data_IF_294576764839
#
_entry.id   IF_294576764839
#
_cell.length_a   1.000
_cell.length_b   1.000
_cell.length_c   1.000
_cell.angle_alpha   90.00
_cell.angle_beta   90.00
_cell.angle_gamma   90.00
#
_symmetry.space_group_name_H-M   'P 1'
#
loop_
_entity.id
_entity.type
_entity.pdbx_description
1 polymer ?
#
# COMPACT_ATOMS: atom_id res chain seq x y z
N UNK A 1 -11.72 8.86 16.86
CA UNK A 1 -12.14 8.55 17.96
C UNK A 1 -12.66 7.32 16.52
N UNK A 2 -12.73 5.57 16.37
CA UNK A 2 -12.98 5.68 15.64
C UNK A 2 -14.74 4.65 15.64
N UNK A 3 -15.11 4.80 16.51
CA UNK A 3 -16.47 4.46 16.70
C UNK A 3 -17.39 5.51 18.21
N UNK A 4 -18.70 5.94 17.72
CA UNK A 4 -18.98 6.44 18.61
C UNK A 4 -19.76 5.82 19.56
N UNK A 5 -19.49 4.36 19.67
CA UNK A 5 -19.73 3.18 20.97
C UNK A 5 -18.57 3.50 21.80
N UNK A 6 -18.35 2.94 23.30
CA UNK A 6 -17.48 3.19 23.75
C UNK A 6 -17.64 1.68 24.56
N UNK A 7 -16.89 1.27 24.76
CA UNK A 7 -16.63 0.28 26.33
C UNK A 7 -17.63 0.08 27.43
N UNK A 8 -18.09 0.86 27.97
CA UNK A 8 -19.06 1.43 28.55
C UNK A 8 -20.54 1.16 27.63
N UNK A 9 -20.49 1.80 26.53
CA UNK A 9 -21.75 1.50 25.82
C UNK A 9 -22.19 -0.12 25.81
N UNK A 10 -20.96 -0.66 25.59
CA UNK A 10 -21.22 -2.36 24.96
C UNK A 10 -21.61 -2.88 26.43
N UNK A 11 -21.17 -2.71 27.93
CA UNK A 11 -21.46 -2.81 29.07
C UNK A 11 -22.92 -2.25 29.47
N UNK A 12 -23.27 -1.50 28.93
CA UNK A 12 -24.90 -0.99 29.22
C UNK A 12 -25.62 -1.59 28.55
N UNK A 13 -25.75 -1.83 27.51
CA UNK A 13 -26.48 -2.37 26.08
C UNK A 13 -26.65 -3.75 26.50
N UNK A 14 -25.87 -4.25 27.37
CA UNK A 14 -25.94 -6.05 27.90
C UNK A 14 -25.12 -6.84 26.92
N UNK A 15 -23.81 -6.60 26.63
CA UNK A 15 -22.43 -7.34 25.80
C UNK A 15 -23.48 -9.03 25.03
N UNK A 16 -24.36 -8.40 24.13
CA UNK A 16 -25.03 -9.15 23.06
C UNK A 16 -24.56 -8.91 21.96
N UNK A 17 -24.85 -10.09 21.32
CA UNK A 17 -24.67 -9.97 19.70
C UNK A 17 -25.94 -9.20 19.06
N UNK A 18 -26.69 -8.61 19.14
CA UNK A 18 -27.87 -7.52 18.85
C UNK A 18 -27.11 -6.09 19.79
N UNK A 19 -26.07 -5.68 20.56
CA UNK A 19 -25.28 -5.04 20.78
C UNK A 19 -24.48 -4.96 19.56
N UNK A 20 -23.69 -5.91 19.58
CA UNK A 20 -22.40 -6.15 18.31
C UNK A 20 -23.15 -5.67 16.94
N UNK A 21 -24.33 -6.24 16.45
CA UNK A 21 -24.53 -6.09 15.29
C UNK A 21 -24.92 -4.15 15.38
N UNK A 22 -25.66 -3.71 16.39
CA UNK A 22 -25.86 -2.10 16.34
C UNK A 22 -24.33 -2.05 15.80
N UNK A 23 -23.25 -2.00 16.91
CA UNK A 23 -21.98 -1.33 16.96
C UNK A 23 -21.31 -1.28 15.78
N UNK A 24 -21.80 -2.80 14.61
CA UNK A 24 -21.10 -3.11 13.29
C UNK A 24 -22.05 -2.41 12.64
N UNK A 25 -23.24 -2.54 12.22
CA UNK A 25 -23.49 -0.83 11.79
C UNK A 25 -23.50 -0.12 11.06
N UNK A 26 -23.48 0.84 13.12
CA UNK A 26 -23.12 2.29 13.08
C UNK A 26 -21.44 2.22 12.75
N UNK A 27 -20.49 1.29 12.60
CA UNK A 27 -18.70 1.81 12.27
C UNK A 27 -19.20 1.54 10.85
N UNK A 28 -19.53 0.37 10.24
CA UNK A 28 -19.37 0.78 8.44
C UNK A 28 -20.12 2.17 7.76
N UNK A 29 -21.02 2.78 8.84
CA UNK A 29 -21.49 3.80 8.12
C UNK A 29 -20.69 5.01 8.68
N UNK A 30 -19.24 4.95 9.57
CA UNK A 30 -18.54 5.85 9.74
C UNK A 30 -17.80 6.75 9.09
N UNK A 31 -16.83 7.62 8.74
CA UNK A 31 -16.38 8.51 7.84
C UNK A 31 -14.56 7.52 8.46
N UNK A 32 -14.48 7.31 9.21
CA UNK A 32 -13.39 6.31 9.04
C UNK A 32 -13.62 5.28 8.49
N UNK A 33 -14.54 4.37 8.46
CA UNK A 33 -14.56 3.00 8.10
C UNK A 33 -14.63 3.01 6.40
N UNK A 34 -15.34 4.50 5.79
CA UNK A 34 -15.26 4.69 4.47
C UNK A 34 -13.22 4.97 4.04
N UNK A 35 -13.00 5.91 5.04
CA UNK A 35 -11.75 6.58 4.26
C UNK A 35 -10.85 5.47 4.60
N UNK A 36 -10.60 4.10 5.34
CA UNK A 36 -10.01 3.53 5.58
C UNK A 36 -10.08 2.46 4.25
N UNK A 37 -11.36 1.85 3.88
CA UNK A 37 -11.63 1.17 2.90
C UNK A 37 -11.07 2.21 1.31
N UNK A 38 -11.39 3.00 1.06
CA UNK A 38 -11.08 3.93 -0.02
C UNK A 38 -9.52 3.76 -0.31
N UNK A 39 -8.93 4.71 0.78
CA UNK A 39 -6.81 3.86 0.97
C UNK A 39 -6.98 2.73 0.59
N UNK A 40 -7.50 1.59 1.16
CA UNK A 40 -7.13 -0.02 0.49
C UNK A 40 -7.57 -0.41 -0.73
N UNK A 41 -8.39 0.92 -1.42
CA UNK A 41 -8.76 0.47 -2.53
C UNK A 41 -7.61 1.37 -3.68
N UNK A 42 -7.38 2.90 -3.48
CA UNK A 42 -6.43 3.08 -4.21
C UNK A 42 -4.99 2.61 -3.98
N UNK A 43 -4.76 2.05 -2.79
CA UNK A 43 -3.35 1.07 -2.75
C UNK A 43 -3.04 0.06 -3.47
N UNK A 44 -4.57 -0.78 -3.85
CA UNK A 44 -4.46 -1.84 -4.93
C UNK A 44 -4.67 -1.71 -5.96
N UNK A 45 -4.80 -0.18 -6.64
CA UNK A 45 -4.77 0.27 -8.11
C UNK A 45 -6.13 0.97 -8.22
N UNK A 46 -7.08 0.63 -7.65
CA UNK A 46 -8.63 1.14 -7.88
C UNK A 46 -8.77 2.33 -7.39
N UNK A 47 -8.83 3.36 -8.43
CA UNK A 47 -9.54 4.83 -7.43
C UNK A 47 -11.02 5.24 -7.27
N UNK A 48 -11.49 4.86 -6.22
CA UNK A 48 -13.31 5.16 -6.02
C UNK A 48 -13.93 6.75 -6.80
N UNK A 49 -12.94 7.69 -7.02
CA UNK A 49 -13.19 9.00 -7.13
C UNK A 49 -13.71 8.80 -9.04
N UNK A 50 -12.48 7.77 -9.49
CA UNK A 50 -12.86 7.94 -11.19
C UNK A 50 -13.97 6.85 -11.44
N UNK A 51 -14.39 6.26 -10.75
CA UNK A 51 -15.68 5.19 -10.71
C UNK A 51 -16.61 6.09 -10.73
N UNK A 52 -17.00 7.55 -9.84
CA UNK A 52 -17.92 8.37 -9.40
C UNK A 52 -17.77 9.13 -10.61
N UNK A 53 -16.92 9.95 -10.90
CA UNK A 53 -16.82 10.97 -12.34
C UNK A 53 -17.27 10.10 -13.45
N UNK A 54 -16.89 9.14 -14.21
CA UNK A 54 -17.40 8.26 -15.37
C UNK A 54 -18.49 7.54 -15.02
N UNK A 55 -19.35 7.83 -14.52
CA UNK A 55 -20.50 7.24 -14.56
C UNK A 55 -21.27 7.24 -15.75
N UNK A 56 -21.35 6.93 -16.37
CA UNK A 56 -22.51 6.39 -17.86
C UNK A 56 -23.62 7.00 -17.52
N UNK A 57 -23.73 8.14 -18.01
CA UNK A 57 -25.14 9.26 -18.13
C UNK A 57 -25.60 8.74 -19.31
N UNK A 58 -26.76 8.13 -19.19
CA UNK A 58 -28.02 7.92 -20.37
C UNK A 58 -28.85 8.83 -20.42
N UNK A 59 -28.55 9.97 -21.56
CA UNK A 59 -30.01 10.96 -21.91
C UNK A 59 -30.44 9.94 -22.58
N UNK A 60 -32.32 9.92 -22.20
CA UNK A 60 -32.96 9.93 -22.69
C UNK A 60 -33.97 10.83 -23.68
N UNK A 61 -33.62 10.23 -24.80
CA UNK A 61 -34.51 11.72 -26.17
C UNK A 61 -35.60 11.13 -26.26
N UNK A 62 -36.93 11.99 -25.86
CA UNK A 62 -38.19 11.20 -26.55
C UNK A 62 -38.76 12.43 -27.81
N UNK A 63 -38.56 11.84 -28.52
CA UNK A 63 -39.05 12.17 -30.40
C UNK A 63 -40.45 11.99 -30.37
N UNK A 64 -41.35 12.80 -30.89
CA UNK A 64 -42.71 11.87 -31.55
C UNK A 64 -42.64 12.89 -33.09
N UNK A 65 -42.69 11.44 -33.45
CA UNK A 65 -42.99 11.67 -35.12
C UNK A 65 -44.60 12.68 -35.04
N UNK A 66 -44.07 12.40 -37.06
CA UNK A 66 -45.65 12.69 -37.40
C UNK A 66 -46.60 12.57 -37.01
N UNK A 67 -46.88 10.97 -36.39
CA UNK A 67 -48.00 9.85 -36.36
C UNK A 67 -48.73 10.19 -34.39
N UNK A 68 -47.08 10.97 -34.27
CA UNK A 68 -47.61 10.86 -32.37
C UNK A 68 -47.10 9.72 -31.80
N UNK A 69 -46.26 9.13 -32.47
CA UNK A 69 -45.81 7.89 -31.74
C UNK A 69 -44.18 8.16 -31.40
N UNK A 70 -44.14 8.05 -29.81
CA UNK A 70 -43.14 8.44 -29.15
C UNK A 70 -41.82 7.58 -28.75
N UNK A 71 -40.69 7.98 -29.83
CA UNK A 71 -39.32 7.15 -30.29
C UNK A 71 -38.58 7.72 -29.18
N UNK A 72 -38.03 6.51 -27.93
CA UNK A 72 -37.03 6.61 -26.88
C UNK A 72 -36.10 6.51 -27.67
N UNK A 73 -34.71 7.20 -27.70
CA UNK A 73 -33.47 7.32 -27.96
C UNK A 73 -32.43 7.61 -27.00
N UNK A 74 -31.83 5.99 -26.66
CA UNK A 74 -30.92 6.51 -25.06
C UNK A 74 -29.78 6.71 -26.03
N UNK A 75 -29.09 7.93 -25.57
CA UNK A 75 -27.91 8.50 -26.28
C UNK A 75 -27.20 8.32 -24.63
N UNK A 76 -25.61 7.46 -25.01
CA UNK A 76 -24.48 7.52 -24.32
C UNK A 76 -24.05 9.27 -24.37
N UNK A 77 -24.36 9.68 -22.91
CA UNK A 77 -23.49 10.77 -23.08
C UNK A 77 -22.05 10.57 -22.68
N UNK A 78 -21.26 10.88 -23.53
CA UNK A 78 -19.78 10.83 -22.10
C UNK A 78 -19.37 9.44 -22.00
N UNK A 79 -19.22 8.04 -22.99
CA UNK A 79 -18.56 7.33 -22.25
C UNK A 79 -16.80 7.53 -21.99
N UNK A 80 -16.45 7.45 -20.66
CA UNK A 80 -15.31 7.56 -20.70
C UNK A 80 -14.41 6.21 -21.73
N UNK A 81 -13.32 6.58 -21.84
CA UNK A 81 -12.58 5.59 -22.74
C UNK A 81 -11.46 5.26 -21.60
N UNK A 82 -10.70 5.84 -20.74
CA UNK A 82 -9.83 5.84 -19.71
C UNK A 82 -10.35 5.99 -18.31
N UNK A 83 -9.83 5.00 -17.13
CA UNK A 83 -9.84 5.03 -16.06
C UNK A 83 -8.42 4.69 -16.00
N UNK A 84 -7.35 5.36 -15.49
CA UNK A 84 -6.26 4.84 -15.32
C UNK A 84 -5.81 5.33 -13.65
N UNK A 85 -5.81 4.69 -13.15
CA UNK A 85 -5.36 4.83 -11.66
C UNK A 85 -3.90 4.55 -10.99
N UNK A 86 -2.96 5.27 -10.81
CA UNK A 86 -2.01 5.37 -10.12
C UNK A 86 -1.29 4.25 -9.53
N UNK A 87 -0.28 3.49 -9.53
CA UNK A 87 -0.25 2.81 -8.05
C UNK A 87 0.71 3.44 -7.47
N UNK A 88 1.21 4.64 -7.39
CA UNK A 88 1.83 5.36 -6.04
C UNK A 88 1.15 5.05 -5.09
N UNK A 89 0.46 5.69 -4.24
CA UNK A 89 0.44 5.07 -3.12
C UNK A 89 0.58 3.33 -2.57
N UNK A 90 0.71 2.53 -3.81
CA UNK A 90 1.29 1.12 -3.70
C UNK A 90 2.97 1.14 -3.38
N UNK A 91 3.74 1.90 -4.15
CA UNK A 91 5.07 2.54 -4.09
C UNK A 91 5.67 2.64 -2.78
N UNK A 92 4.83 4.00 -2.31
CA UNK A 92 4.94 4.80 -1.01
C UNK A 92 5.32 3.50 0.08
N UNK A 93 4.00 3.05 -0.02
CA UNK A 93 4.06 2.44 1.57
C UNK A 93 4.60 1.20 1.17
N UNK A 94 5.15 0.66 0.38
CA UNK A 94 6.37 -0.76 -0.04
C UNK A 94 7.29 -0.21 0.70
N UNK A 95 7.76 0.74 0.17
CA UNK A 95 9.02 1.52 0.36
C UNK A 95 8.92 2.03 2.01
N UNK A 96 8.30 2.54 2.68
CA UNK A 96 8.33 2.60 3.96
C UNK A 96 8.25 1.21 4.33
N UNK A 97 7.48 0.16 4.69
CA UNK A 97 7.51 -0.96 5.30
C UNK A 97 8.83 -1.78 4.80
N UNK A 98 9.07 -1.98 3.68
CA UNK A 98 10.31 -3.21 3.23
C UNK A 98 11.47 -1.76 3.70
N UNK A 99 11.39 -0.51 3.97
CA UNK A 99 12.65 -0.07 4.09
C UNK A 99 12.80 -0.39 5.68
N UNK A 100 11.79 -0.54 6.34
CA UNK A 100 11.96 0.02 8.49
C UNK A 100 12.17 -1.98 8.59
N UNK A 101 10.95 -3.01 7.52
CA UNK A 101 10.85 -4.37 8.11
C UNK A 101 11.04 -5.11 7.44
N UNK A 102 11.98 -4.86 6.17
CA UNK A 102 12.50 -5.88 5.21
C UNK A 102 13.10 -7.46 6.23
N UNK A 103 13.91 -6.61 6.85
CA UNK A 103 14.67 -7.55 7.92
C UNK A 103 14.55 -8.27 9.31
N UNK A 104 12.58 -7.82 9.30
CA UNK A 104 12.08 -7.95 10.41
C UNK A 104 12.26 -7.47 11.73
N UNK A 105 11.75 -8.54 12.71
CA UNK A 105 12.40 -7.27 14.40
C UNK A 105 13.40 -8.69 14.96
N UNK A 106 14.75 -8.02 15.08
CA UNK A 106 15.72 -8.37 15.73
C UNK A 106 15.40 -8.83 17.14
N UNK A 107 15.49 -9.91 18.22
CA UNK A 107 15.34 -9.74 19.27
C UNK A 107 16.71 -10.56 20.09
N UNK A 108 17.23 -9.91 21.56
CA UNK A 108 18.08 -10.62 21.92
C UNK A 108 18.27 -12.14 22.18
N UNK A 109 17.12 -12.46 22.50
CA UNK A 109 17.36 -14.15 22.39
C UNK A 109 16.67 -14.74 21.38
N UNK A 110 17.25 -15.87 20.78
CA UNK A 110 16.58 -16.23 19.67
C UNK A 110 15.44 -17.44 20.10
N UNK A 111 15.00 -17.64 21.40
CA UNK A 111 14.26 -18.67 21.69
C UNK A 111 12.86 -17.72 21.72
N UNK A 112 12.97 -16.82 22.51
CA UNK A 112 11.91 -15.93 22.10
C UNK A 112 11.37 -15.35 20.83
N UNK A 113 12.54 -15.19 19.70
CA UNK A 113 12.31 -15.54 18.59
C UNK A 113 11.52 -16.49 17.94
N UNK A 114 11.91 -17.83 18.34
CA UNK A 114 10.77 -18.75 17.63
C UNK A 114 9.75 -19.13 18.20
N UNK A 115 9.29 -18.35 19.83
CA UNK A 115 8.30 -18.48 20.45
C UNK A 115 7.00 -17.73 19.52
N UNK A 116 7.70 -16.06 18.70
CA UNK A 116 6.07 -15.73 17.77
C UNK A 116 6.20 -16.65 16.61
N UNK A 117 6.91 -17.70 16.33
CA UNK A 117 7.16 -18.06 14.93
C UNK A 117 7.49 -17.68 13.70
N UNK A 118 7.21 -18.78 12.93
CA UNK A 118 7.95 -18.26 11.65
C UNK A 118 7.23 -16.80 10.67
N UNK A 119 6.05 -16.97 10.84
CA UNK A 119 5.25 -16.22 10.36
C UNK A 119 5.42 -14.74 10.44
N UNK A 120 5.58 -14.26 11.75
CA UNK A 120 5.35 -13.11 12.80
C UNK A 120 6.15 -11.84 11.98
N UNK A 121 7.25 -12.19 11.23
CA UNK A 121 8.28 -10.93 10.81
C UNK A 121 6.92 -10.55 9.31
N UNK A 122 6.82 -11.52 8.55
CA UNK A 122 5.46 -11.33 7.72
C UNK A 122 4.22 -10.67 8.10
N UNK A 123 3.89 -11.33 9.30
CA UNK A 123 2.43 -10.34 9.66
C UNK A 123 2.80 -8.99 10.00
N UNK A 124 4.13 -8.95 10.83
CA UNK A 124 4.17 -7.51 11.24
C UNK A 124 4.36 -6.46 10.21
N UNK A 125 4.99 -6.78 8.75
CA UNK A 125 5.00 -6.07 7.63
C UNK A 125 3.94 -5.65 7.02
N UNK A 126 2.89 -6.56 6.58
CA UNK A 126 1.14 -6.75 6.27
C UNK A 126 0.51 -5.92 7.72
N UNK A 127 0.37 -5.92 8.61
CA UNK A 127 0.17 -4.99 9.81
C UNK A 127 0.32 -3.74 9.82
N UNK A 128 1.93 -3.47 9.52
CA UNK A 128 2.26 -2.56 9.17
C UNK A 128 1.83 -1.55 7.96
N UNK A 129 1.77 -1.86 6.95
CA UNK A 129 1.06 -1.43 5.60
C UNK A 129 -0.50 -1.43 5.88
N UNK A 130 -1.25 -1.99 6.30
CA UNK A 130 -2.53 -1.47 6.92
C UNK A 130 -2.85 -0.69 8.03
N UNK A 131 -1.77 -0.78 8.77
CA UNK A 131 -2.04 0.52 9.82
C UNK A 131 -1.62 1.86 8.72
N UNK A 132 -0.55 2.06 8.56
CA UNK A 132 0.00 3.19 7.48
C UNK A 132 -1.48 3.74 6.65
N UNK A 133 -1.99 2.51 5.97
CA UNK A 133 -3.04 2.85 5.13
C UNK A 133 -4.56 3.33 6.00
N UNK A 134 -4.55 2.79 6.91
CA UNK A 134 -5.74 2.91 7.86
C UNK A 134 -6.07 3.53 9.08
N UNK A 135 -4.79 4.15 9.18
CA UNK A 135 -4.55 4.60 11.08
C UNK A 135 -4.30 3.41 12.04
N UNK A 136 -5.09 2.19 12.15
CA UNK A 136 -4.77 1.14 13.03
C UNK A 136 -5.09 -0.15 11.91
N UNK A 137 -4.25 -0.91 13.03
CA UNK A 137 -4.32 -2.64 12.44
C UNK A 137 -4.12 -3.13 13.61
N UNK A 138 -5.09 -4.54 13.86
CA UNK A 138 -5.33 -5.10 15.14
C UNK A 138 -4.92 -6.07 15.04
N UNK A 139 -3.70 -6.76 15.97
CA UNK A 139 -2.89 -8.52 15.89
C UNK A 139 -3.53 -8.76 16.81
N UNK A 140 -4.58 -10.29 16.55
CA UNK A 140 -4.86 -10.90 17.66
C UNK A 140 -3.93 -11.91 18.10
N UNK A 141 -3.22 -12.17 18.95
CA UNK A 141 -2.67 -13.32 19.11
C UNK A 141 -3.09 -14.65 19.61
N UNK A 142 -3.31 -15.86 18.12
CA UNK A 142 -3.62 -16.33 19.03
C UNK A 142 -2.41 -17.48 19.11
N UNK A 143 -2.10 -17.99 20.46
CA UNK A 143 -1.20 -19.14 20.80
C UNK A 143 0.29 -19.07 20.29
N UNK A 144 0.45 -19.09 19.33
CA UNK A 144 1.42 -19.51 18.62
C UNK A 144 1.58 -18.47 16.97
N UNK A 145 0.53 -17.68 16.97
CA UNK A 145 0.89 -16.48 15.94
C UNK A 145 -0.31 -15.65 16.06
N UNK A 146 0.66 -14.38 14.85
CA UNK A 146 -0.57 -13.43 14.80
C UNK A 146 -1.56 -13.76 13.50
N UNK A 147 -2.73 -13.17 14.13
CA UNK A 147 -3.83 -13.32 13.01
C UNK A 147 -3.94 -11.80 12.72
N UNK A 148 -4.40 -11.83 11.73
CA UNK A 148 -4.47 -9.89 11.16
C UNK A 148 -5.41 -9.82 11.29
N UNK A 149 -6.23 -8.63 11.72
CA UNK A 149 -7.74 -7.70 12.15
C UNK A 149 -7.34 -6.28 11.46
N UNK A 150 -7.44 -6.22 10.08
CA UNK A 150 -7.55 -4.97 9.16
C UNK A 150 -8.70 -4.10 10.19
N UNK A 151 -8.76 -2.48 10.55
CA UNK A 151 -9.79 -2.07 10.47
C UNK A 151 -11.35 -1.68 9.28
N UNK A 152 -10.78 -2.33 8.04
CA UNK A 152 -11.50 -2.26 6.74
C UNK A 152 -10.65 -3.54 6.11
N UNK A 153 -11.36 -4.35 5.53
CA UNK A 153 -10.91 -5.22 4.64
C UNK A 153 -11.79 -4.72 3.34
N UNK A 154 -13.35 -4.61 3.45
CA UNK A 154 -14.37 -4.73 1.89
C UNK A 154 -15.49 -3.73 2.95
N UNK A 155 -16.49 -3.50 1.95
CA UNK A 155 -17.54 -3.23 2.76
C UNK A 155 -18.18 -3.67 3.68
N UNK A 156 -18.26 -5.27 3.46
CA UNK A 156 -18.96 -5.88 4.36
C UNK A 156 -17.96 -6.91 5.65
N UNK A 157 -16.47 -6.30 5.57
CA UNK A 157 -15.89 -7.31 6.42
C UNK A 157 -14.48 -6.10 7.32
N UNK A 158 -14.58 -5.97 8.43
CA UNK A 158 -13.40 -5.39 8.99
C UNK A 158 -13.46 -5.68 10.37
N UNK A 159 -12.81 -4.75 11.15
CA UNK A 159 -12.67 -4.80 12.94
C UNK A 159 -12.85 -3.58 13.24
N UNK A 160 -13.82 -3.12 14.48
CA UNK A 160 -13.96 -2.23 15.36
C UNK A 160 -13.45 -2.67 16.81
N UNK A 161 -12.67 -1.83 17.26
CA UNK A 161 -12.53 -1.75 18.74
C UNK A 161 -13.23 -0.83 19.54
N UNK A 162 -13.29 -1.41 20.73
CA UNK A 162 -14.02 0.01 21.79
C UNK A 162 -13.19 0.53 22.80
N UNK A 163 -13.35 1.58 22.80
CA UNK A 163 -12.22 2.41 24.09
C UNK A 163 -13.17 2.54 25.42
N UNK A 164 -12.17 2.26 26.35
CA UNK A 164 -12.61 2.56 27.59
C UNK A 164 -12.87 3.86 27.60
N UNK A 165 -13.64 4.81 28.45
CA UNK A 165 -13.36 6.00 28.40
C UNK A 165 -12.50 6.49 29.67
N UNK A 166 -12.12 5.44 30.42
CA UNK A 166 -11.40 5.74 32.16
C UNK A 166 -9.79 5.71 31.86
N UNK A 167 -9.49 5.03 31.17
CA UNK A 167 -7.88 4.15 30.61
C UNK A 167 -7.86 4.41 29.61
N UNK A 168 -8.36 4.73 28.30
CA UNK A 168 -8.02 4.84 26.83
C UNK A 168 -7.51 3.58 26.54
N UNK A 169 -7.78 2.58 27.00
CA UNK A 169 -7.42 1.19 26.34
C UNK A 169 -8.78 0.72 25.61
N UNK A 170 -8.44 -0.55 25.10
CA UNK A 170 -9.10 -1.25 24.59
C UNK A 170 -9.99 -2.26 24.89
N UNK A 171 -11.23 -2.47 25.43
CA UNK A 171 -11.85 -3.13 26.26
C UNK A 171 -12.94 -4.53 25.74
N UNK A 172 -12.95 -4.14 24.03
CA UNK A 172 -13.50 -5.04 23.33
C UNK A 172 -13.54 -4.67 22.25
N UNK A 173 -12.78 -6.02 21.27
CA UNK A 173 -13.03 -5.92 19.75
C UNK A 173 -14.12 -6.88 19.39
N UNK A 174 -14.32 -6.47 18.09
CA UNK A 174 -15.16 -7.02 17.25
C UNK A 174 -14.79 -6.91 15.80
N UNK A 175 -14.58 -8.00 15.64
CA UNK A 175 -14.10 -8.82 14.24
C UNK A 175 -15.35 -9.17 13.46
N UNK A 176 -15.55 -8.68 11.96
CA UNK A 176 -17.23 -8.51 10.98
C UNK A 176 -16.45 -9.27 9.96
N UNK A 177 -17.14 -10.20 9.44
CA UNK A 177 -17.37 -10.50 7.84
C UNK A 177 -18.84 -11.13 7.60
N UNK A 178 -19.18 -10.19 6.00
CA UNK A 178 -19.97 -11.12 5.14
C UNK A 178 -20.16 -10.86 4.20
N UNK A 179 -19.98 -12.16 3.02
CA UNK A 179 -19.43 -12.55 1.78
C UNK A 179 -20.34 -11.43 0.86
N UNK A 180 -21.38 -11.24 1.54
CA UNK A 180 -22.92 -10.52 0.48
C UNK A 180 -23.59 -9.85 0.90
N UNK A 181 -24.69 -9.08 0.86
CA UNK A 181 -25.69 -8.14 1.76
C UNK A 181 -26.91 -9.50 1.72
N UNK A 182 -26.97 -10.51 0.94
CA UNK A 182 -27.90 -11.15 1.31
C UNK A 182 -27.44 -12.71 2.16
N UNK A 183 -26.34 -12.69 2.37
CA UNK A 183 -25.50 -13.97 3.39
C UNK A 183 -25.41 -13.22 4.88
N UNK A 184 -25.39 -14.28 5.53
CA UNK A 184 -25.35 -13.83 7.14
C UNK A 184 -23.86 -13.02 7.62
N UNK A 185 -24.69 -12.39 8.32
CA UNK A 185 -23.02 -11.42 9.25
C UNK A 185 -22.71 -12.50 10.49
N UNK A 186 -21.44 -12.79 10.02
CA UNK A 186 -20.48 -13.20 11.45
C UNK A 186 -19.95 -12.28 12.13
N UNK A 187 -19.44 -12.55 13.67
CA UNK A 187 -19.37 -11.68 14.23
C UNK A 187 -18.47 -12.59 15.30
N UNK A 188 -17.21 -11.96 15.71
CA UNK A 188 -15.97 -12.37 16.48
C UNK A 188 -16.09 -11.52 17.77
N UNK A 189 -16.77 -11.66 18.62
CA UNK A 189 -16.12 -10.38 19.67
C UNK A 189 -15.39 -11.29 20.61
N UNK A 190 -13.86 -10.48 21.25
CA UNK A 190 -12.70 -10.18 22.19
C UNK A 190 -13.02 -9.63 22.54
N UNK A 191 -13.69 -10.34 24.18
CA UNK A 191 -13.47 -9.73 25.40
C UNK A 191 -11.65 -10.32 26.37
N UNK A 192 -11.82 -9.61 27.50
CA UNK A 192 -10.98 -10.16 28.30
C UNK A 192 -10.85 -11.67 29.11
N UNK A 193 -12.11 -11.72 29.01
CA UNK A 193 -12.61 -13.15 29.85
C UNK A 193 -12.87 -14.17 28.68
N UNK A 194 -12.21 -14.28 27.08
CA UNK A 194 -12.60 -14.91 26.24
C UNK A 194 -13.46 -14.82 24.86
N UNK A 195 -13.62 -15.56 24.03
CA UNK A 195 -13.89 -14.76 23.17
C UNK A 195 -15.50 -15.71 22.38
N UNK A 196 -16.43 -15.01 22.24
CA UNK A 196 -17.88 -15.32 21.18
C UNK A 196 -17.82 -15.11 19.89
N UNK A 197 -18.86 -16.36 19.02
CA UNK A 197 -19.25 -15.79 17.51
C UNK A 197 -20.64 -15.41 17.38
N UNK A 198 -21.10 -14.83 17.31
CA UNK A 198 -22.14 -14.69 16.45
C UNK A 198 -22.06 -14.71 15.08
N UNK A 199 -23.74 -15.29 15.09
CA UNK A 199 -24.39 -15.40 13.31
C UNK A 199 -25.58 -14.39 13.21
N UNK A 200 -25.63 -14.00 12.07
CA UNK A 200 -27.35 -13.67 11.60
C UNK A 200 -27.92 -14.71 11.20
N UNK A 201 -28.88 -14.83 11.39
CA UNK A 201 -30.10 -16.02 10.76
C UNK A 201 -30.52 -14.76 9.60
N UNK A 202 -30.99 -15.75 8.35
CA UNK A 202 -31.92 -15.77 7.32
C UNK A 202 -33.04 -14.25 7.83
N UNK A 203 -33.35 -14.36 8.63
CA UNK A 203 -34.62 -13.87 9.13
C UNK A 203 -34.24 -12.86 10.11
N UNK A 204 -32.84 -12.38 9.89
CA UNK A 204 -31.87 -11.08 10.50
C UNK A 204 -31.92 -11.99 12.05
N UNK A 205 -32.28 -12.48 12.80
CA UNK A 205 -32.18 -12.83 14.18
C UNK A 205 -30.81 -12.85 14.68
N UNK A 206 -30.25 -12.67 15.10
CA UNK A 206 -28.91 -13.07 15.92
C UNK A 206 -28.88 -14.55 17.13
N UNK A 207 -27.94 -15.34 16.35
CA UNK A 207 -27.59 -16.23 17.39
C UNK A 207 -26.09 -16.61 17.69
N UNK A 208 -25.72 -17.28 18.84
CA UNK A 208 -24.80 -17.53 19.18
C UNK A 208 -24.36 -18.81 18.79
N UNK A 209 -23.35 -18.82 17.35
CA UNK A 209 -22.86 -19.75 16.98
C UNK A 209 -21.79 -20.74 17.44
N UNK A 210 -20.84 -19.64 18.48
CA UNK A 210 -20.23 -20.52 19.46
C UNK A 210 -20.15 -19.38 20.83
N UNK A 211 -20.59 -20.75 21.68
CA UNK A 211 -20.25 -19.78 23.38
C UNK A 211 -19.29 -19.52 23.10
N UNK A 212 -19.24 -18.67 24.53
CA UNK A 212 -17.93 -17.47 25.33
C UNK A 212 -16.96 -19.17 25.63
N UNK A 213 -15.53 -18.64 25.19
CA UNK A 213 -14.56 -19.92 25.21
C UNK A 213 -13.21 -18.71 25.69
N UNK A 214 -12.75 -19.74 26.57
CA UNK A 214 -10.99 -19.47 26.83
C UNK A 214 -10.34 -19.07 25.37
N UNK A 215 -8.95 -18.14 25.86
CA UNK A 215 -8.56 -17.92 24.23
C UNK A 215 -7.29 -19.19 24.27
N UNK A 216 -6.61 -19.79 25.71
CA UNK A 216 -6.17 -21.15 25.53
C UNK A 216 -6.87 -22.23 26.07
N UNK A 217 -7.37 -23.17 25.04
CA UNK A 217 -7.57 -24.56 25.32
C UNK A 217 -6.59 -25.59 25.25
N UNK A 218 -6.32 -26.61 26.04
CA UNK A 218 -5.75 -27.82 26.03
C UNK A 218 -6.56 -28.88 25.39
N UNK A 219 -6.73 -29.64 24.25
CA UNK A 219 -7.26 -30.38 23.83
C UNK A 219 -6.74 -31.71 23.55
N UNK A 220 -7.42 -32.70 24.18
CA UNK A 220 -7.27 -34.17 24.30
C UNK A 220 -7.96 -34.73 23.57
N UNK A 221 -6.87 -35.65 22.46
CA UNK A 221 -7.73 -36.37 20.76
C UNK A 221 -7.54 -37.99 21.99
N UNK A 222 -8.45 -38.70 21.95
CA UNK A 222 -8.43 -39.71 22.68
C UNK A 222 -9.36 -40.56 21.65
N UNK A 223 -9.48 -42.37 21.72
CA UNK A 223 -10.02 -42.82 20.87
C UNK A 223 -12.12 -42.47 20.94
N UNK A 224 -12.20 -41.73 21.65
CA UNK A 224 -13.47 -41.25 21.96
C UNK A 224 -13.71 -40.07 20.79
N UNK A 225 -13.08 -38.95 21.12
CA UNK A 225 -12.50 -37.66 20.13
C UNK A 225 -11.89 -36.90 20.74
N UNK A 226 -12.21 -35.77 20.55
CA UNK A 226 -11.42 -34.33 20.98
C UNK A 226 -12.03 -33.93 21.94
N UNK A 227 -11.56 -33.81 23.58
CA UNK A 227 -12.16 -33.39 24.77
C UNK A 227 -11.18 -32.10 25.42
N UNK A 228 -11.50 -31.41 25.76
CA UNK A 228 -10.83 -29.66 26.18
C UNK A 228 -10.74 -30.50 27.57
N UNK A 229 -9.80 -30.26 28.34
CA UNK A 229 -8.91 -30.42 29.30
C UNK A 229 -8.81 -29.42 30.56
N UNK A 230 -8.50 -28.61 29.64
CA UNK A 230 -8.11 -27.35 30.42
C UNK A 230 -8.25 -25.59 29.69
N UNK A 231 -8.71 -24.92 30.39
CA UNK A 231 -9.10 -23.66 29.65
C UNK A 231 -8.35 -22.36 30.39
N UNK A 232 -7.83 -21.44 29.64
CA UNK A 232 -7.02 -20.36 30.07
C UNK A 232 -7.31 -19.16 29.21
N UNK A 233 -7.62 -17.93 30.16
CA UNK A 233 -7.16 -17.08 29.40
C UNK A 233 -5.95 -16.18 29.67
N UNK A 234 -5.80 -14.97 29.00
CA UNK A 234 -3.99 -14.27 28.54
C UNK A 234 -4.89 -13.18 30.34
N UNK A 235 -3.61 -12.96 30.72
CA UNK A 235 -3.96 -11.51 31.56
C UNK A 235 -5.15 -10.60 31.04
N UNK A 236 -4.49 -10.42 29.92
CA UNK A 236 -5.09 -8.96 28.64
C UNK A 236 -6.15 -9.56 27.86
N UNK A 237 -6.44 -8.65 27.40
CA UNK A 237 -7.54 -8.66 26.27
C UNK A 237 -6.01 -9.33 24.83
N UNK A 238 -6.24 -10.39 24.23
CA UNK A 238 -4.96 -10.42 22.92
C UNK A 238 -4.62 -10.00 21.74
N UNK A 239 -5.69 -9.09 21.83
CA UNK A 239 -6.31 -7.99 20.34
C UNK A 239 -5.33 -6.61 21.13
N UNK A 240 -3.86 -6.75 20.12
CA UNK A 240 -3.28 -5.25 19.90
C UNK A 240 -3.32 -4.49 18.85
N UNK A 241 -3.54 -3.65 18.67
CA UNK A 241 -3.55 -2.14 18.07
C UNK A 241 -2.58 -2.20 17.49
N UNK A 242 -1.60 -2.03 16.50
CA UNK A 242 -0.69 -1.37 15.63
C UNK A 242 -1.24 0.10 15.12
N UNK A 243 -1.11 1.20 15.61
CA UNK A 243 -1.26 2.68 15.00
C UNK A 243 -0.30 2.90 13.83
N UNK A 244 -0.33 3.46 12.56
CA UNK A 244 0.78 3.99 11.84
C UNK A 244 1.34 5.01 12.56
N UNK A 245 0.79 6.01 13.36
CA UNK A 245 1.43 7.11 14.01
C UNK A 245 0.87 7.26 15.92
N UNK A 246 1.20 8.48 16.36
CA UNK A 246 1.00 8.62 17.50
C UNK A 246 -0.28 9.23 17.70
N UNK A 247 -1.09 9.74 16.76
CA UNK A 247 -2.18 10.44 16.31
C UNK A 247 -3.41 9.55 15.98
N UNK A 248 -3.04 8.27 15.86
CA UNK A 248 -3.85 6.95 15.52
C UNK A 248 -4.63 7.69 14.33
N UNK A 249 -3.63 7.92 12.92
CA UNK A 249 -4.74 8.58 11.80
C UNK A 249 -3.91 7.99 10.61
N UNK A 250 -4.54 7.93 9.60
CA UNK A 250 -3.83 7.07 8.55
C UNK A 250 -2.94 8.31 8.29
N UNK A 251 -1.62 7.32 7.47
CA UNK A 251 -0.78 8.74 6.82
C UNK A 251 -1.02 8.58 5.63
N UNK A 252 -2.28 8.37 4.84
CA UNK A 252 -2.81 8.89 3.60
C UNK A 252 -3.65 9.96 3.65
N UNK A 253 -2.99 10.54 3.88
CA UNK A 253 -3.79 12.42 4.80
C UNK A 253 -4.98 12.74 3.39
N UNK A 254 -5.70 13.80 3.46
CA UNK A 254 -7.10 14.31 2.81
C UNK A 254 -5.92 14.73 1.41
N UNK A 255 -4.92 15.35 2.01
CA UNK A 255 -4.38 16.30 1.24
C UNK A 255 -3.24 15.14 -0.14
N UNK A 256 -2.38 14.19 -0.05
CA UNK A 256 -2.55 13.48 -0.27
C UNK A 256 -3.37 12.66 -1.08
N UNK A 257 -4.89 11.92 -0.92
CA UNK A 257 -5.79 11.55 -1.39
C UNK A 257 -6.19 12.84 -2.85
N UNK A 258 -6.41 13.79 -2.21
CA UNK A 258 -6.64 15.16 -3.28
C UNK A 258 -5.51 15.02 -4.24
N UNK A 259 -4.65 15.05 -4.43
CA UNK A 259 -3.55 14.75 -4.94
C UNK A 259 -3.59 13.90 -5.95
N UNK A 260 -4.14 12.57 -5.60
CA UNK A 260 -3.44 11.31 -6.37
C UNK A 260 -5.25 11.15 -7.23
N UNK A 261 -6.28 11.38 -6.44
CA UNK A 261 -7.56 11.60 -7.24
C UNK A 261 -7.36 12.60 -8.40
N UNK A 262 -6.68 13.88 -8.46
CA UNK A 262 -5.69 14.96 -9.20
C UNK A 262 -5.19 14.57 -10.65
N UNK A 263 -3.64 13.66 -10.17
CA UNK A 263 -2.97 12.97 -11.15
C UNK A 263 -3.52 11.75 -11.91
N UNK A 264 -4.51 11.27 -11.15
CA UNK A 264 -5.40 9.92 -11.65
C UNK A 264 -6.39 10.92 -12.54
N UNK A 265 -6.94 11.73 -12.81
CA UNK A 265 -7.84 12.05 -13.60
C UNK A 265 -7.38 12.78 -14.76
N UNK A 266 -6.33 13.46 -14.14
CA UNK A 266 -5.37 13.99 -15.76
C UNK A 266 -5.13 13.15 -16.35
N UNK A 267 -4.41 12.27 -15.95
CA UNK A 267 -4.08 10.76 -16.88
C UNK A 267 -5.07 10.85 -17.45
N UNK A 268 -6.18 10.28 -17.12
CA UNK A 268 -7.37 9.17 -17.57
C UNK A 268 -8.18 10.50 -18.90
N UNK A 269 -7.72 11.99 -18.90
CA UNK A 269 -8.53 12.80 -18.99
C UNK A 269 -7.49 13.09 -20.47
N UNK A 270 -6.10 12.53 -20.15
CA UNK A 270 -5.24 12.97 -21.21
C UNK A 270 -5.42 11.81 -22.20
N UNK A 271 -5.40 10.58 -21.42
CA UNK A 271 -5.74 9.44 -22.45
C UNK A 271 -7.16 9.82 -23.53
N UNK A 272 -8.32 10.03 -23.15
CA UNK A 272 -8.83 10.33 -23.38
C UNK A 272 -9.30 11.56 -24.50
N UNK A 273 -8.22 12.42 -24.25
CA UNK A 273 -7.77 13.62 -25.44
C UNK A 273 -7.15 13.50 -26.68
N UNK A 274 -5.93 12.55 -26.39
CA UNK A 274 -5.16 11.44 -27.35
C UNK A 274 -6.00 10.75 -28.45
N UNK A 275 -7.32 10.11 -27.86
CA UNK A 275 -8.21 9.42 -28.95
C UNK A 275 -8.75 10.39 -29.73
N UNK A 276 -9.24 12.05 -29.01
CA UNK A 276 -9.85 12.23 -29.56
C UNK A 276 -9.36 13.65 -30.31
N UNK A 277 -8.01 13.73 -30.23
CA UNK A 277 -6.91 14.31 -30.86
C UNK A 277 -6.72 14.02 -32.17
N UNK A 278 -7.19 12.18 -32.59
CA UNK A 278 -7.50 11.68 -33.78
C UNK A 278 -8.41 12.12 -34.62
N UNK A 279 -9.67 12.20 -33.96
CA UNK A 279 -11.06 12.87 -34.05
C UNK A 279 -10.95 14.37 -35.49
N UNK A 280 -11.35 14.02 -36.65
CA UNK A 280 -10.51 15.33 -37.24
C UNK A 280 -12.53 15.79 -37.41
N UNK A 281 -12.87 17.00 -36.88
CA UNK A 281 -14.44 17.26 -37.44
C UNK A 281 -14.28 18.69 -38.16
N UNK A 282 -15.13 18.59 -39.33
CA UNK A 282 -15.40 19.11 -40.24
C UNK A 282 -16.47 20.40 -40.01
N UNK A 283 -15.67 21.62 -40.32
CA UNK A 283 -16.33 23.51 -40.10
C UNK A 283 -16.91 23.48 -41.46
N UNK A 284 -18.07 23.27 -41.68
CA UNK A 284 -19.35 23.22 -43.19
C UNK A 284 -19.79 25.09 -43.19
N UNK A 285 -18.59 25.32 -43.93
CA UNK A 285 -19.14 27.47 -44.27
C UNK A 285 -20.16 27.29 -45.55
N UNK A 286 -21.18 28.05 -44.96
CA UNK A 286 -22.25 28.79 -45.76
C UNK A 286 -22.89 27.16 -46.91
N UNK A 287 -23.23 26.39 -45.88
CA UNK A 287 -23.75 24.67 -45.92
C UNK A 287 -25.12 24.87 -46.75
N UNK A 288 -25.87 25.15 -47.65
CA UNK A 288 -27.13 25.50 -47.96
C UNK A 288 -28.41 24.32 -47.29
N UNK A 289 -27.37 23.36 -47.08
CA UNK A 289 -28.90 21.55 -46.85
C UNK A 289 -29.09 21.80 -45.72
N UNK A 290 -29.98 20.97 -45.30
CA UNK A 290 -30.50 20.65 -44.16
C UNK A 290 -29.94 19.59 -43.50
N UNK A 291 -29.95 19.40 -42.33
CA UNK A 291 -29.64 18.79 -41.45
C UNK A 291 -29.05 17.06 -41.66
N UNK A 292 -30.28 16.43 -42.34
CA UNK A 292 -30.18 15.48 -42.96
C UNK A 292 -29.18 15.13 -44.02
N UNK A 293 -28.89 16.16 -45.12
CA UNK A 293 -28.01 16.29 -46.28
C UNK A 293 -26.94 16.29 -45.41
N UNK A 294 -26.69 17.09 -44.28
CA UNK A 294 -25.25 17.44 -43.30
C UNK A 294 -24.29 16.15 -42.46
N UNK A 295 -25.88 15.45 -41.99
CA UNK A 295 -25.52 13.79 -41.37
C UNK A 295 -25.22 12.89 -42.99
N UNK A 296 -25.68 12.98 -44.01
CA UNK A 296 -25.38 12.23 -45.14
C UNK A 296 -23.86 12.53 -45.24
N UNK A 297 -23.59 13.50 -45.43
CA UNK A 297 -22.24 14.31 -45.50
C UNK A 297 -21.35 13.58 -44.54
N UNK A 298 -21.61 13.52 -43.28
CA UNK A 298 -20.81 13.66 -42.41
C UNK A 298 -20.20 11.81 -42.31
N UNK A 299 -21.37 11.08 -43.01
CA UNK A 299 -21.07 9.95 -43.05
C UNK A 299 -20.67 9.37 -44.44
N UNK A 300 -20.55 10.02 -45.37
CA UNK A 300 -19.71 9.91 -46.53
C UNK A 300 -18.45 10.54 -46.24
N UNK A 301 -17.99 11.34 -45.36
CA UNK A 301 -16.52 11.63 -44.72
C UNK A 301 -15.90 10.43 -44.25
N UNK A 302 -16.82 9.89 -43.23
CA UNK A 302 -16.04 8.87 -42.60
C UNK A 302 -16.08 7.88 -43.26
N UNK A 303 -16.73 7.20 -44.45
CA UNK A 303 -16.80 6.46 -45.50
C UNK A 303 -15.55 6.34 -46.48
N UNK A 304 -15.47 7.56 -47.12
CA UNK A 304 -14.85 7.59 -48.18
C UNK A 304 -13.65 8.75 -47.85
N UNK A 305 -13.66 9.33 -46.87
CA UNK A 305 -12.54 10.67 -46.24
C UNK A 305 -13.02 11.61 -47.16
N UNK A 306 -13.64 11.63 -48.06
CA UNK A 306 -13.88 12.81 -49.48
C UNK A 306 -14.76 13.87 -48.91
N UNK A 307 -14.71 15.11 -48.82
CA UNK A 307 -16.14 16.35 -47.87
C UNK A 307 -16.36 16.62 -49.33
N UNK A 308 -17.66 16.81 -50.23
CA UNK A 308 -18.35 17.04 -51.34
C UNK A 308 -19.29 18.25 -50.47
N UNK A 309 -18.75 19.63 -51.01
CA UNK A 309 -19.74 20.83 -50.99
C UNK A 309 -20.71 20.82 -51.86
N UNK A 310 -21.73 21.36 -50.99
CA UNK A 310 -23.00 22.00 -52.18
C UNK A 310 -23.21 23.76 -51.63
N UNK A 311 -22.95 24.33 -53.35
CA UNK A 311 -22.87 25.86 -53.06
C UNK A 311 -24.14 26.19 -53.65
N UNK A 312 -25.12 26.74 -52.99
CA UNK A 312 -26.21 27.66 -53.13
C UNK A 312 -26.84 28.35 -54.12
N UNK A 313 -25.14 28.98 -54.73
CA UNK A 313 -25.11 30.08 -55.91
C UNK A 313 -24.87 31.09 -55.20
N UNK A 314 -24.94 31.41 -54.06
CA UNK A 314 -24.27 32.87 -53.46
C UNK A 314 -23.20 32.96 -52.17
N UNK A 315 -22.44 31.64 -52.62
CA UNK A 315 -21.19 31.88 -51.81
C UNK A 315 -20.31 30.78 -52.12
N UNK A 316 -18.62 30.64 -51.79
CA UNK A 316 -18.23 29.49 -51.35
C UNK A 316 -18.36 29.02 -50.69
N UNK A 317 -19.20 27.73 -50.39
CA UNK A 317 -19.37 26.69 -49.64
C UNK A 317 -17.96 26.09 -49.46
N UNK A 318 -17.32 25.85 -48.23
CA UNK A 318 -15.63 25.41 -47.65
C UNK A 318 -16.04 24.32 -46.00
N UNK A 319 -15.30 23.38 -46.62
CA UNK A 319 -15.34 22.39 -45.78
C UNK A 319 -13.97 22.53 -45.01
N UNK A 320 -13.53 22.95 -43.86
CA UNK A 320 -12.33 22.91 -43.40
C UNK A 320 -12.40 21.69 -42.24
N UNK A 321 -10.98 21.02 -41.97
CA UNK A 321 -11.04 20.15 -41.39
C UNK A 321 -10.16 20.85 -40.13
N UNK A 322 -10.82 20.31 -39.04
CA UNK A 322 -10.16 20.82 -37.56
C UNK A 322 -9.80 20.25 -36.84
N UNK A 323 -8.77 19.94 -36.13
CA UNK A 323 -8.21 18.61 -35.33
C UNK A 323 -8.26 19.85 -33.67
N UNK A 324 -8.90 18.85 -32.43
CA UNK A 324 -8.63 19.25 -31.46
C UNK A 324 -6.99 19.35 -30.96
N UNK A 325 -6.40 20.66 -30.64
CA UNK A 325 -5.26 20.69 -30.13
C UNK A 325 -5.59 20.16 -28.34
N UNK A 326 -4.34 19.56 -28.37
CA UNK A 326 -4.31 19.06 -26.51
C UNK A 326 -3.57 19.80 -25.90
N UNK A 327 -2.93 20.18 -25.22
CA UNK A 327 -1.99 20.84 -24.27
C UNK A 327 -1.34 20.16 -23.46
N UNK A 328 -0.53 19.17 -24.29
CA UNK A 328 0.64 18.42 -24.02
C UNK A 328 1.13 19.35 -22.65
N UNK A 329 1.93 19.47 -23.30
CA UNK A 329 2.96 20.68 -22.47
C UNK A 329 2.35 21.20 -20.72
N UNK A 330 1.33 21.48 -20.90
CA UNK A 330 0.59 22.16 -19.57
C UNK A 330 0.41 21.22 -18.62
N UNK A 331 -0.25 19.50 -19.63
CA UNK A 331 -0.79 18.33 -18.52
C UNK A 331 0.93 17.27 -18.14
N UNK A 332 1.39 17.87 -18.95
CA UNK A 332 2.93 16.80 -18.63
C UNK A 332 3.50 17.81 -16.96
N UNK A 333 3.57 18.79 -17.41
CA UNK A 333 3.68 19.67 -16.43
C UNK A 333 3.23 19.62 -15.06
N UNK A 334 1.53 20.08 -15.13
CA UNK A 334 1.14 19.74 -14.28
C UNK A 334 0.84 18.06 -13.40
N UNK A 335 1.28 17.09 -14.04
CA UNK A 335 1.51 15.77 -13.76
C UNK A 335 2.90 15.71 -13.28
N UNK A 336 4.30 16.13 -13.82
CA UNK A 336 5.45 16.40 -12.78
C UNK A 336 5.21 16.85 -11.61
N UNK A 337 4.51 18.21 -11.57
CA UNK A 337 4.29 18.84 -10.44
C UNK A 337 3.54 18.18 -9.24
N UNK A 338 2.52 17.72 -9.80
CA UNK A 338 1.30 16.47 -8.73
C UNK A 338 2.19 15.25 -8.11
N UNK A 339 3.38 14.34 -9.23
CA UNK A 339 4.14 13.59 -8.66
C UNK A 339 5.15 14.09 -7.44
N UNK A 340 6.04 14.90 -8.00
CA UNK A 340 6.99 16.01 -6.77
C UNK A 340 6.64 16.05 -5.44
N UNK A 341 4.94 16.98 -5.97
CA UNK A 341 4.79 16.90 -4.36
C UNK A 341 3.77 15.98 -3.62
N UNK A 342 3.35 14.57 -4.18
CA UNK A 342 3.08 13.91 -4.04
C UNK A 342 4.06 12.82 -2.87
N UNK A 343 5.31 12.93 -3.72
CA UNK A 343 6.68 12.20 -3.45
C UNK A 343 6.98 13.58 -1.76
N UNK A 344 7.02 14.54 -1.74
CA UNK A 344 6.99 15.59 -0.63
C UNK A 344 6.36 14.90 0.65
N UNK A 345 4.98 15.06 0.09
CA UNK A 345 3.68 15.08 0.84
C UNK A 345 3.70 13.94 2.00
N UNK A 346 4.54 12.52 1.08
CA UNK A 346 4.47 11.23 1.44
C UNK A 346 6.16 10.87 1.89
N UNK A 347 6.84 11.79 2.48
CA UNK A 347 8.10 11.95 2.41
C UNK A 347 8.66 10.54 2.57
N UNK A 348 8.50 10.08 1.07
CA UNK A 348 8.86 9.06 0.30
C UNK A 348 10.53 9.53 -0.50
N UNK A 349 11.29 8.37 -1.08
CA UNK A 349 12.52 8.79 -1.67
C UNK A 349 11.82 8.49 -3.31
N UNK A 350 12.81 9.91 -4.22
CA UNK A 350 12.42 9.75 -5.53
C UNK A 350 13.57 8.92 -5.89
N UNK A 351 13.56 8.06 -7.02
CA UNK A 351 14.42 7.50 -7.50
C UNK A 351 15.15 8.66 -8.55
N UNK A 352 14.48 10.06 -9.16
CA UNK A 352 14.74 10.94 -10.21
C UNK A 352 15.58 12.15 -9.17
N UNK A 353 15.97 11.94 -7.79
CA UNK A 353 16.52 12.28 -7.19
C UNK A 353 18.36 11.96 -7.01
N UNK A 354 18.67 10.46 -7.22
CA UNK A 354 19.59 9.80 -7.15
C UNK A 354 19.76 9.38 -8.82
N UNK A 355 19.21 10.19 -9.76
CA UNK A 355 19.43 9.69 -11.17
C UNK A 355 20.76 10.83 -11.81
N UNK A 356 20.82 11.92 -11.00
CA UNK A 356 21.21 13.60 -11.76
C UNK A 356 22.72 13.54 -11.26
N UNK A 357 23.60 12.51 -10.71
CA UNK A 357 25.28 12.74 -10.20
C UNK A 357 25.80 11.50 -10.36
N UNK A 358 27.01 11.62 -9.73
CA UNK A 358 27.44 10.20 -8.92
C UNK A 358 27.01 10.46 -7.77
N UNK A 359 26.71 8.64 -7.76
CA UNK A 359 25.68 8.37 -6.63
C UNK A 359 26.81 8.22 -5.40
N UNK A 360 27.28 9.12 -4.58
CA UNK A 360 27.51 8.81 -3.23
C UNK A 360 26.85 8.58 -2.06
N UNK A 361 27.33 8.38 -0.99
CA UNK A 361 26.64 7.57 -0.09
C UNK A 361 26.24 8.92 0.81
N UNK A 362 27.01 9.90 0.79
CA UNK A 362 26.34 11.10 1.35
C UNK A 362 25.20 11.49 0.37
N UNK A 363 25.40 11.77 -1.31
CA UNK A 363 24.04 11.80 -1.87
C UNK A 363 22.29 10.88 -1.08
N UNK A 364 22.96 9.40 -1.17
CA UNK A 364 22.12 8.40 -0.89
C UNK A 364 21.27 9.01 0.32
N UNK A 365 22.40 9.44 1.28
CA UNK A 365 21.25 9.54 2.84
C UNK A 365 20.90 11.21 2.96
N UNK A 366 21.57 12.29 2.02
CA UNK A 366 20.41 13.08 2.07
C UNK A 366 19.09 12.71 1.16
N UNK A 367 19.25 12.41 0.37
CA UNK A 367 17.94 11.71 -0.09
C UNK A 367 17.24 10.86 0.40
N UNK A 368 17.31 9.65 1.70
CA UNK A 368 16.41 9.31 2.17
C UNK A 368 16.36 9.65 3.83
N UNK A 369 17.06 10.94 4.15
CA UNK A 369 16.52 12.18 5.06
C UNK A 369 14.85 11.82 5.48
N UNK A 370 14.12 12.39 4.55
CA UNK A 370 12.70 12.38 5.03
C UNK A 370 12.05 11.28 4.97
N UNK A 371 12.36 9.65 4.64
CA UNK A 371 11.83 8.70 5.29
C UNK A 371 12.45 8.32 5.84
N UNK A 372 13.48 8.40 6.11
CA UNK A 372 14.36 8.17 7.73
C UNK A 372 13.31 8.78 9.22
N UNK A 373 13.37 9.80 8.68
CA UNK A 373 12.22 10.68 10.25
C UNK A 373 10.83 10.12 9.97
N UNK A 374 10.55 9.84 8.80
CA UNK A 374 9.19 8.97 9.19
C UNK A 374 9.23 7.67 9.61
N UNK A 375 10.02 6.94 8.90
CA UNK A 375 10.12 5.17 9.41
C UNK A 375 10.63 5.75 11.07
N UNK A 376 11.28 6.95 11.63
CA UNK A 376 11.61 6.81 12.99
C UNK A 376 10.58 6.52 13.98
N UNK A 377 9.51 7.51 13.32
CA UNK A 377 7.79 7.49 14.42
C UNK A 377 7.02 6.32 14.38
N UNK A 378 7.33 6.05 13.07
CA UNK A 378 6.60 4.28 12.41
C UNK A 378 7.05 3.25 13.26
N UNK A 379 8.47 3.40 13.73
CA UNK A 379 9.51 2.34 13.87
C UNK A 379 9.03 2.29 15.33
N UNK A 380 8.33 3.40 16.50
CA UNK A 380 8.17 3.12 17.74
C UNK A 380 6.66 2.51 18.02
N UNK A 381 6.10 2.74 17.18
CA UNK A 381 4.62 2.04 17.24
C UNK A 381 5.15 0.42 16.73
N UNK A 382 5.69 0.50 15.64
CA UNK A 382 5.66 -1.25 15.96
C UNK A 382 7.01 -1.64 16.70
N UNK A 383 7.47 -1.04 17.48
CA UNK A 383 8.22 -1.58 19.01
C UNK A 383 7.00 -1.98 20.00
N UNK A 384 6.55 -0.87 20.27
CA UNK A 384 5.29 -0.77 21.53
C UNK A 384 4.39 -2.09 20.68
N UNK A 385 3.97 -2.61 19.58
CA UNK A 385 2.99 -3.64 19.28
C UNK A 385 3.70 -4.70 19.94
N UNK A 386 5.35 -5.31 19.25
CA UNK A 386 6.36 -6.29 19.63
C UNK A 386 6.31 -6.21 20.80
N UNK A 387 6.62 -5.25 21.64
CA UNK A 387 6.89 -5.40 23.24
C UNK A 387 5.28 -6.00 24.10
N UNK A 388 4.24 -5.39 23.51
CA UNK A 388 2.79 -5.83 23.85
C UNK A 388 2.19 -7.30 23.51
N UNK A 389 2.67 -8.17 22.30
CA UNK A 389 2.70 -9.27 21.84
C UNK A 389 3.86 -10.56 22.89
N UNK A 390 5.11 -9.69 22.95
CA UNK A 390 5.97 -10.19 24.24
C UNK A 390 5.77 -10.44 25.81
N UNK A 391 4.86 -9.48 26.15
CA UNK A 391 4.12 -9.22 27.32
C UNK A 391 3.04 -10.29 27.53
N UNK A 392 2.24 -10.50 26.10
CA UNK A 392 1.39 -11.63 26.30
C UNK A 392 1.73 -13.18 26.44
N UNK A 393 3.05 -13.33 26.16
CA UNK A 393 3.67 -14.74 25.87
C UNK A 393 5.04 -14.48 27.28
N UNK A 394 4.79 -14.09 28.12
CA UNK A 394 5.55 -13.47 29.52
C UNK A 394 6.85 -13.36 29.74
N UNK A 395 7.00 -12.97 28.32
CA UNK A 395 8.57 -11.88 28.33
C UNK A 395 8.26 -10.27 28.62
N UNK A 396 9.10 -9.95 29.73
CA UNK A 396 8.53 -8.78 29.97
C UNK A 396 9.88 -7.68 29.71
N UNK A 397 11.13 -8.17 29.65
CA UNK A 397 12.80 -7.74 29.44
C UNK A 397 13.07 -8.23 28.05
N UNK A 398 12.94 -7.92 27.16
CA UNK A 398 13.65 -8.33 25.24
C UNK A 398 14.36 -6.88 25.18
N UNK A 399 15.60 -7.00 24.72
CA UNK A 399 15.81 -6.13 23.55
C UNK A 399 15.34 -6.06 22.31
N UNK A 400 14.47 -4.85 21.58
CA UNK A 400 13.78 -5.52 20.00
C UNK A 400 14.55 -3.88 19.15
N UNK A 401 15.14 -4.69 18.07
CA UNK A 401 15.54 -4.00 17.36
C UNK A 401 15.12 -4.29 15.68
N UNK A 402 15.23 -3.07 15.45
CA UNK A 402 15.35 -3.21 13.38
C UNK A 402 16.04 -2.64 12.61
N UNK A 403 16.32 -3.38 12.08
CA UNK A 403 17.94 -3.70 11.08
C UNK A 403 17.40 -2.89 9.62
N UNK A 404 17.29 -1.46 9.19
CA UNK A 404 16.88 -1.06 8.18
C UNK A 404 17.29 -1.37 6.90
N UNK A 405 16.40 -1.02 5.92
CA UNK A 405 17.75 -1.57 4.15
C UNK A 405 18.40 0.01 4.24
N UNK A 406 19.78 -0.62 3.98
CA UNK A 406 20.70 0.79 3.82
C UNK A 406 21.04 0.50 2.44
N UNK A 407 20.80 1.33 1.59
CA UNK A 407 21.25 1.38 0.77
C UNK A 407 22.65 2.30 0.48
N UNK A 408 23.53 1.64 -0.24
CA UNK A 408 25.05 2.42 -0.40
C UNK A 408 25.53 1.75 -1.40
N UNK A 409 26.43 3.13 -1.58
CA UNK A 409 27.04 2.45 -2.81
C UNK A 409 28.44 1.98 -2.31
N UNK A 410 28.21 0.72 -3.01
CA UNK A 410 29.60 -0.59 -2.21
C UNK A 410 30.63 -0.15 -2.62
N UNK A 411 31.07 0.30 -3.52
CA UNK A 411 32.34 0.63 -4.12
C UNK A 411 32.84 1.43 -3.27
N UNK A 412 32.20 2.74 -3.73
CA UNK A 412 32.70 3.68 -2.26
C UNK A 412 32.87 3.34 -0.89
N UNK A 413 31.97 2.27 -0.43
CA UNK A 413 32.25 1.74 0.82
C UNK A 413 33.93 1.26 0.87
N UNK A 414 33.80 0.17 0.42
CA UNK A 414 34.83 -0.24 0.26
C UNK A 414 36.36 0.22 0.27
N UNK A 415 35.64 1.38 -0.70
CA UNK A 415 37.09 2.42 -0.50
C UNK A 415 37.16 3.35 0.47
N UNK A 416 36.69 3.92 1.30
CA UNK A 416 36.17 4.36 2.61
C UNK A 416 36.92 3.11 3.53
N UNK A 417 36.62 1.81 3.69
CA UNK A 417 37.37 0.79 4.04
C UNK A 417 38.47 0.85 4.18
N UNK A 418 39.54 0.46 2.98
CA UNK A 418 40.39 0.40 2.54
C UNK A 418 40.88 1.54 3.02
N UNK A 419 40.99 2.88 2.94
CA UNK A 419 40.93 4.36 3.58
C UNK A 419 41.34 4.54 4.72
N UNK A 420 40.32 3.61 5.78
CA UNK A 420 40.23 3.73 7.31
C UNK A 420 41.14 2.33 7.68
N UNK A 421 41.56 1.31 6.57
CA UNK A 421 42.40 -0.04 7.52
C UNK A 421 43.49 0.01 8.16
N UNK A 422 44.13 1.11 8.26
CA UNK A 422 45.40 1.56 9.36
C UNK A 422 44.73 2.00 10.55
N UNK A 423 43.41 2.63 10.93
CA UNK A 423 42.94 2.82 12.23
C UNK A 423 41.92 1.87 12.76
N UNK A 424 41.52 0.75 11.25
CA UNK A 424 40.30 -0.65 12.10
C UNK A 424 40.97 -1.54 12.29
N UNK A 425 40.60 -2.67 13.26
CA UNK A 425 41.06 -3.76 12.82
C UNK A 425 40.65 -4.92 12.06
N UNK A 426 41.42 -6.04 11.28
CA UNK A 426 41.32 -6.87 9.88
C UNK A 426 39.44 -7.18 10.58
N UNK A 427 39.51 -8.02 11.57
CA UNK A 427 37.65 -8.11 11.73
C UNK A 427 36.59 -7.08 11.28
N UNK A 428 36.99 -6.01 11.92
CA UNK A 428 36.08 -4.96 11.82
C UNK A 428 36.02 -4.42 10.48
N UNK A 429 36.94 -4.11 9.38
CA UNK A 429 37.01 -4.46 8.28
C UNK A 429 36.44 -4.90 7.71
N UNK A 430 36.33 -6.41 7.66
CA UNK A 430 35.70 -7.30 7.14
C UNK A 430 34.26 -7.19 7.52
N UNK A 431 33.69 -7.08 8.74
CA UNK A 431 32.23 -6.64 9.12
C UNK A 431 31.58 -5.98 8.57
N UNK A 432 32.45 -4.99 7.93
CA UNK A 432 31.79 -3.49 7.30
C UNK A 432 31.61 -3.63 5.88
N UNK A 433 32.67 -4.99 4.88
CA UNK A 433 32.91 -4.81 3.47
C UNK A 433 31.45 -5.66 3.64
N UNK A 434 30.78 -4.98 2.50
CA UNK A 434 29.40 -5.17 1.89
C UNK A 434 29.29 -6.14 0.92
N UNK A 435 30.24 -6.96 0.54
CA UNK A 435 30.71 -8.21 -0.11
C UNK A 435 31.13 -9.65 0.50
N UNK A 436 31.16 -9.10 1.88
CA UNK A 436 31.57 -10.26 2.70
C UNK A 436 30.15 -10.92 3.69
N UNK A 437 29.61 -12.19 3.92
CA UNK A 437 28.69 -12.48 4.63
C UNK A 437 29.30 -12.53 6.00
N UNK A 438 28.28 -12.33 6.88
CA UNK A 438 29.10 -11.99 8.45
C UNK A 438 29.36 -13.92 8.77
N UNK A 439 28.32 -14.81 8.20
CA UNK A 439 29.28 -16.13 8.01
C UNK A 439 30.62 -16.39 7.84
N UNK A 440 30.86 -15.49 7.17
CA UNK A 440 31.90 -16.30 6.27
C UNK A 440 33.41 -15.76 7.04
N UNK A 441 33.28 -14.47 8.03
CA UNK A 441 34.12 -13.95 8.26
C UNK A 441 34.79 -14.54 9.35
N UNK A 442 34.86 -15.21 10.33
CA UNK A 442 35.91 -16.37 10.70
C UNK A 442 36.56 -17.17 9.75
N UNK A 443 36.03 -17.87 8.74
CA UNK A 443 36.64 -18.93 7.84
C UNK A 443 37.92 -17.98 6.77
N UNK A 444 37.24 -16.71 6.82
CA UNK A 444 38.25 -15.67 5.97
C UNK A 444 39.32 -15.18 6.93
N UNK A 445 39.17 -14.73 7.92
CA UNK A 445 39.93 -14.85 9.30
C UNK A 445 40.87 -15.75 9.52
N UNK A 446 40.82 -16.85 9.69
CA UNK A 446 41.31 -18.54 10.13
C UNK A 446 42.08 -18.96 8.56
N UNK A 447 41.86 -18.98 7.41
CA UNK A 447 42.74 -18.55 5.86
C UNK A 447 43.60 -18.09 5.87
N UNK A 448 43.09 -17.03 6.02
CA UNK A 448 44.19 -15.34 6.07
C UNK A 448 45.38 -15.80 7.25
N UNK A 449 44.91 -16.17 7.80
CA UNK A 449 46.07 -16.31 9.32
C UNK A 449 46.80 -17.65 8.95
N UNK A 450 46.11 -18.87 8.32
CA UNK A 450 46.55 -19.84 7.71
C UNK A 450 47.55 -19.47 6.18
N UNK A 451 47.77 -18.67 5.59
CA UNK A 451 48.49 -18.39 4.39
C UNK A 451 49.44 -17.43 5.08
N UNK A 452 49.41 -16.88 5.97
CA UNK A 452 50.61 -15.38 6.80
C UNK A 452 51.22 -16.92 7.34
N UNK A 453 50.77 -17.78 7.84
CA UNK A 453 52.23 -18.66 8.54
C UNK A 453 52.60 -19.55 7.78
N UNK A 454 52.07 -19.93 6.49
CA UNK A 454 52.67 -21.14 5.62
C UNK A 454 53.68 -19.77 4.89
N UNK A 455 54.18 -18.92 4.80
CA UNK A 455 54.69 -18.13 4.47
C UNK A 455 54.29 -17.89 2.24
N UNK A 456 53.14 -18.71 2.31
CA UNK A 456 52.74 -17.81 1.25
C UNK A 456 52.56 -16.75 0.67
N UNK A 457 52.27 -16.05 -0.80
CA UNK A 457 52.08 -14.27 -0.88
C UNK A 457 50.56 -14.39 -0.34
N UNK A 458 49.52 -13.70 0.52
CA UNK A 458 48.71 -13.40 0.22
C UNK A 458 48.39 -12.32 -0.87
N UNK A 459 46.81 -13.03 -1.52
CA UNK A 459 46.58 -12.42 -2.68
C UNK A 459 46.70 -11.15 -3.20
N UNK A 460 46.76 -10.55 -1.77
CA UNK A 460 47.08 -8.82 -1.79
C UNK A 460 48.61 -8.79 -3.09
N UNK A 461 49.70 -9.54 -2.93
CA UNK A 461 50.60 -9.79 -3.15
C UNK A 461 51.08 -10.12 -4.69
N UNK A 462 50.01 -11.20 -4.56
CA UNK A 462 50.20 -12.16 -6.12
C UNK A 462 49.16 -10.33 -7.05
N UNK A 463 48.11 -10.06 -6.27
CA UNK A 463 47.61 -8.95 -6.88
C UNK A 463 48.20 -7.93 -7.41
N UNK A 464 49.49 -7.45 -6.80
CA UNK A 464 50.31 -6.50 -6.98
C UNK A 464 51.20 -7.05 -7.71
N UNK A 465 51.81 -8.47 -7.99
CA UNK A 465 52.66 -8.98 -8.65
C UNK A 465 52.41 -9.02 -10.61
N UNK A 466 50.62 -8.76 -10.13
CA UNK A 466 50.05 -9.16 -11.69
C UNK A 466 49.64 -7.70 -11.92
N UNK A 467 49.62 -6.80 -11.32
CA UNK A 467 49.87 -5.15 -12.09
C UNK A 467 51.00 -4.89 -12.07
N UNK A 468 52.23 -5.15 -11.66
CA UNK A 468 53.98 -4.77 -11.89
C UNK A 468 53.78 -5.61 -13.45
N UNK A 469 53.14 -6.90 -13.51
CA UNK A 469 54.13 -7.66 -14.86
C UNK A 469 53.40 -6.60 -15.91
N UNK A 470 51.65 -6.04 -16.02
CA UNK A 470 51.08 -5.35 -16.73
C UNK A 470 51.56 -4.56 -17.29
N UNK A 471 52.70 -3.35 -16.48
CA UNK A 471 53.20 -2.51 -17.11
C UNK A 471 54.01 -2.19 -17.94
N UNK A 472 54.58 -3.68 -18.60
CA UNK A 472 56.25 -3.49 -19.55
C UNK A 472 55.47 -3.97 -20.98
N UNK A 473 54.85 -3.45 -21.50
CA UNK A 473 54.44 -4.11 -22.98
C UNK A 473 54.34 -1.78 -23.71
N UNK A 474 55.36 -1.24 -23.86
CA UNK A 474 55.83 0.17 -24.36
C UNK A 474 56.41 -0.86 -26.17
N UNK A 475 55.35 -1.04 -26.71
CA UNK A 475 55.57 -1.16 -28.38
C UNK A 475 56.05 0.09 -28.98
N UNK A 476 57.42 -0.17 -29.02
CA UNK A 476 58.28 1.03 -29.83
C UNK A 476 57.56 0.75 -31.28
N UNK A 477 56.73 1.65 -31.69
CA UNK A 477 56.46 1.57 -33.39
C UNK A 477 56.97 2.88 -34.39
N UNK A 478 57.79 2.76 -34.34
CA UNK A 478 59.07 3.72 -35.73
C UNK A 478 59.17 2.73 -36.69
N UNK A 479 57.72 3.18 -37.91
CA UNK A 479 58.11 3.86 -39.29
C UNK A 479 56.81 4.05 -39.68
#
# INVERSE_FOLDING_TARGET
>A
MFTTYTYQDWMLLGSSGETASLIVQSYRRSEFFRTALDNAMRFSGDNPELAKKYRVQIQTTEKKDANGIVHKKAQRLNAPGYRIATSMLFRFVCQQVQYLLSNGATLENAETKARLGMGFDKALQEMDERAILQGVCYGYWNMDHVEILPAAVDKWSGTVALLDEMTGGIGVVIQFWQLSSARPLYMRVFEADGLTVYSTTRDGKIEVLHPKRAYKQQVITDAIGERIVGEENYMRLPVIPMYANSEKRSEVTPSIRTKLDAYDRIMSDFGDNLDRANDVYWVLNNFGGSTDQALQMIQEINELKIAMTVSDGMGNATAEPKTIEVPYTARQVALELLEKALYADFMAMSMDELTGGSLTNVAIQAAMTNLNLKCDRNEWQVFRFVQQILSLIGVETEEIRFKRLQLTNRQETVQDIYTMRQDIDRRTALKLNPYIDQEEIEDIIANVSAEEVSGQPSMDALQRLLDDQGGDNGVDDKR
#
